data_IF_502631870086
#
_entry.id   IF_502631870086
#
_cell.length_a   1.000
_cell.length_b   1.000
_cell.length_c   1.000
_cell.angle_alpha   90.00
_cell.angle_beta   90.00
_cell.angle_gamma   90.00
#
_symmetry.space_group_name_H-M   'P 1'
#
loop_
_entity.id
_entity.type
_entity.pdbx_description
1 polymer ?
#
# COMPACT_ATOMS: atom_id res chain seq x y z
N UNK A 1 -84.98 25.80 -3.35
CA UNK A 1 -84.53 25.14 -3.16
C UNK A 1 -83.40 24.28 -4.07
N UNK A 2 -81.80 24.79 -3.75
CA UNK A 2 -81.22 24.92 -5.16
C UNK A 2 -79.61 24.82 -3.88
N UNK A 3 -79.32 24.28 -3.35
CA UNK A 3 -78.25 23.72 -2.55
C UNK A 3 -77.52 22.57 -3.20
N UNK A 4 -78.20 21.91 -3.45
CA UNK A 4 -77.82 20.60 -3.26
C UNK A 4 -76.51 19.93 -4.40
N UNK A 5 -76.89 20.22 -5.78
CA UNK A 5 -76.22 20.90 -6.60
C UNK A 5 -74.38 21.09 -6.47
N UNK A 6 -74.55 22.09 -5.69
CA UNK A 6 -73.37 22.98 -5.50
C UNK A 6 -72.30 22.24 -4.59
N UNK A 7 -72.81 21.66 -3.62
CA UNK A 7 -72.10 21.11 -2.76
C UNK A 7 -71.25 19.26 -3.68
N UNK A 8 -72.25 19.11 -3.94
CA UNK A 8 -71.35 17.48 -4.64
C UNK A 8 -70.22 18.61 -5.37
N UNK A 9 -70.17 18.92 -5.95
CA UNK A 9 -69.34 19.77 -7.48
C UNK A 9 -68.17 20.50 -6.30
N UNK A 10 -68.45 20.87 -5.37
CA UNK A 10 -67.59 21.45 -4.47
C UNK A 10 -66.43 20.11 -3.25
N UNK A 11 -67.17 18.95 -3.21
CA UNK A 11 -66.97 17.74 -2.21
C UNK A 11 -65.78 17.01 -3.58
N UNK A 12 -66.45 17.02 -4.90
CA UNK A 12 -65.50 16.56 -6.37
C UNK A 12 -63.84 17.57 -6.39
N UNK A 13 -64.15 18.61 -6.61
CA UNK A 13 -62.71 19.83 -6.21
C UNK A 13 -62.26 19.56 -5.11
N UNK A 14 -62.48 19.15 -3.88
CA UNK A 14 -61.74 19.03 -2.93
C UNK A 14 -61.19 17.47 -2.79
N UNK A 15 -61.87 16.76 -3.07
CA UNK A 15 -61.40 15.23 -3.73
C UNK A 15 -60.11 15.52 -4.42
N UNK A 16 -60.09 16.07 -5.33
CA UNK A 16 -59.46 16.18 -6.60
C UNK A 16 -58.30 17.44 -6.10
N UNK A 17 -57.90 18.31 -5.65
CA UNK A 17 -56.98 19.46 -4.64
C UNK A 17 -56.68 17.94 -3.75
N UNK A 18 -57.38 17.49 -2.84
CA UNK A 18 -56.72 15.97 -1.89
C UNK A 18 -55.51 15.37 -2.45
N UNK A 19 -56.12 14.93 -3.94
CA UNK A 19 -55.07 13.89 -4.68
C UNK A 19 -54.16 15.11 -5.54
N UNK A 20 -54.23 16.10 -5.84
CA UNK A 20 -53.07 16.21 -6.64
C UNK A 20 -51.83 17.05 -5.36
N UNK A 21 -52.79 17.19 -3.90
CA UNK A 21 -51.72 17.25 -2.94
C UNK A 21 -50.65 16.14 -2.71
N UNK A 22 -51.31 15.23 -2.41
CA UNK A 22 -50.44 13.93 -2.14
C UNK A 22 -49.48 13.95 -3.42
N UNK A 23 -49.94 13.30 -5.03
CA UNK A 23 -49.15 13.37 -5.42
C UNK A 23 -47.94 14.27 -6.03
N UNK A 24 -48.09 15.68 -5.45
CA UNK A 24 -46.88 16.89 -5.38
C UNK A 24 -46.17 15.87 -4.33
N UNK A 25 -46.53 15.99 -2.77
CA UNK A 25 -46.08 15.36 -1.55
C UNK A 25 -45.05 14.45 -2.16
N UNK A 26 -46.00 12.84 -2.86
CA UNK A 26 -45.19 12.20 -3.13
C UNK A 26 -43.92 12.29 -4.04
N UNK A 27 -44.62 12.95 -5.25
CA UNK A 27 -43.49 13.49 -6.33
C UNK A 27 -42.08 13.84 -5.19
N UNK A 28 -42.19 14.78 -4.54
CA UNK A 28 -41.46 15.83 -3.94
C UNK A 28 -40.30 14.57 -2.98
N UNK A 29 -41.09 13.82 -2.46
CA UNK A 29 -40.16 12.79 -1.38
C UNK A 29 -39.38 11.82 -2.32
N UNK A 30 -39.91 11.59 -3.45
CA UNK A 30 -38.97 10.41 -4.36
C UNK A 30 -37.71 11.18 -4.74
N UNK A 31 -38.06 12.77 -5.01
CA UNK A 31 -37.06 13.48 -5.52
C UNK A 31 -36.40 13.81 -4.28
N UNK A 32 -36.29 13.87 -3.22
CA UNK A 32 -35.34 14.31 -2.29
C UNK A 32 -35.19 12.88 -1.76
N UNK A 33 -35.37 11.75 -2.13
CA UNK A 33 -34.99 10.39 -2.12
C UNK A 33 -33.78 10.01 -2.98
N UNK A 34 -34.08 10.59 -4.16
CA UNK A 34 -33.22 10.13 -5.43
C UNK A 34 -32.25 11.14 -4.64
N UNK A 35 -32.35 12.57 -4.46
CA UNK A 35 -30.92 13.17 -4.42
C UNK A 35 -30.18 12.64 -3.37
N UNK A 36 -30.99 12.19 -1.98
CA UNK A 36 -29.62 11.29 -0.69
C UNK A 36 -29.25 10.07 -1.42
N UNK A 37 -29.87 9.26 -1.91
CA UNK A 37 -29.14 8.01 -3.04
C UNK A 37 -27.85 8.69 -3.92
N UNK A 38 -28.09 9.61 -4.60
CA UNK A 38 -27.02 10.06 -5.28
C UNK A 38 -25.77 10.63 -4.24
N UNK A 39 -26.33 11.47 -3.53
CA UNK A 39 -25.30 11.98 -2.73
C UNK A 39 -24.33 11.03 -1.77
N UNK A 40 -25.68 10.09 -1.19
CA UNK A 40 -24.81 8.56 -1.03
C UNK A 40 -23.98 7.36 -1.22
N UNK A 41 -24.34 7.47 -2.96
CA UNK A 41 -23.59 6.62 -4.09
C UNK A 41 -22.23 7.59 -4.08
N UNK A 42 -22.45 8.82 -4.09
CA UNK A 42 -21.35 9.49 -4.08
C UNK A 42 -19.78 9.60 -3.14
N UNK A 43 -20.23 9.33 -2.15
CA UNK A 43 -19.99 9.29 -0.61
C UNK A 43 -18.92 8.18 -0.78
N UNK A 44 -19.88 6.97 -1.40
CA UNK A 44 -19.33 5.62 -1.48
C UNK A 44 -18.08 5.38 -2.21
N UNK A 45 -18.40 5.99 -3.68
CA UNK A 45 -17.18 6.16 -4.64
C UNK A 45 -16.14 6.77 -3.66
N UNK A 46 -16.54 8.11 -3.55
CA UNK A 46 -15.20 8.64 -3.27
C UNK A 46 -14.38 7.83 -1.69
N UNK A 47 -15.34 7.11 -0.59
CA UNK A 47 -14.56 6.56 0.22
C UNK A 47 -13.75 4.93 -0.25
N UNK A 48 -14.37 4.33 -1.66
CA UNK A 48 -13.98 3.44 -2.23
C UNK A 48 -12.23 3.58 -2.79
N UNK A 49 -12.18 5.25 -3.46
CA UNK A 49 -11.68 5.36 -4.29
C UNK A 49 -10.23 5.84 -3.28
N UNK A 50 -10.91 6.21 -1.87
CA UNK A 50 -9.74 6.38 -0.38
C UNK A 50 -8.83 4.81 -0.58
N UNK A 51 -9.91 4.09 -0.40
CA UNK A 51 -9.18 2.71 0.42
C UNK A 51 -8.54 2.33 -1.09
N UNK A 52 -8.78 2.36 -2.47
CA UNK A 52 -7.82 1.82 -3.39
C UNK A 52 -6.73 2.68 -3.44
N UNK A 53 -6.35 4.04 -3.37
CA UNK A 53 -5.81 4.59 -3.43
C UNK A 53 -4.12 4.38 -1.83
N UNK A 54 -5.14 4.06 -0.89
CA UNK A 54 -4.05 3.93 0.64
C UNK A 54 -3.77 2.14 0.17
N UNK A 55 -4.60 1.26 -0.42
CA UNK A 55 -3.99 -0.07 -0.80
C UNK A 55 -2.80 0.32 -2.04
N UNK A 56 -3.35 1.07 -3.18
CA UNK A 56 -2.06 1.62 -3.93
C UNK A 56 -0.86 1.56 -3.47
N UNK A 57 -1.00 2.74 -2.74
CA UNK A 57 0.28 2.97 -1.41
C UNK A 57 0.71 2.63 -0.66
N UNK A 58 0.04 1.67 -0.27
CA UNK A 58 0.95 0.38 0.91
C UNK A 58 1.44 -0.49 -0.07
N UNK A 59 0.81 -1.16 -1.45
CA UNK A 59 1.63 -2.08 -2.00
C UNK A 59 3.04 -1.49 -2.30
N UNK A 60 3.05 0.10 -2.76
CA UNK A 60 4.31 0.47 -3.65
C UNK A 60 5.16 0.76 -2.02
N UNK A 61 5.20 0.55 -1.22
CA UNK A 61 5.99 1.02 -0.27
C UNK A 61 6.45 -0.30 0.12
N UNK A 62 5.53 -1.66 0.35
CA UNK A 62 5.66 -3.12 0.44
C UNK A 62 7.26 -2.75 -0.42
N UNK A 63 6.50 -2.84 -2.36
CA UNK A 63 7.49 -3.28 -3.20
C UNK A 63 8.84 -2.35 -3.28
N UNK A 64 8.82 -1.06 -2.30
CA UNK A 64 10.51 -0.45 -2.75
C UNK A 64 10.88 -1.15 -1.11
N UNK A 65 10.47 -1.19 0.12
CA UNK A 65 10.56 -2.46 0.97
C UNK A 65 11.54 -3.73 0.44
N UNK A 66 10.91 -4.26 -0.03
CA UNK A 66 11.39 -5.85 -0.81
C UNK A 66 12.39 -5.30 -1.99
N UNK A 67 12.33 -4.38 -2.62
CA UNK A 67 14.00 -3.90 -3.62
C UNK A 67 14.57 -3.76 -2.44
N UNK A 68 14.43 -3.04 -1.34
CA UNK A 68 15.94 -2.81 -0.53
C UNK A 68 16.40 -4.04 0.28
N UNK A 69 15.19 -4.69 0.84
CA UNK A 69 15.48 -6.78 1.39
C UNK A 69 16.21 -7.52 0.29
N UNK A 70 16.15 -6.78 -1.39
CA UNK A 70 17.20 -7.85 -2.33
C UNK A 70 18.35 -7.11 -2.73
N UNK A 71 18.68 -5.91 -2.06
CA UNK A 71 19.56 -4.92 -2.48
C UNK A 71 21.12 -6.09 -1.97
N UNK A 72 22.27 -6.36 -3.05
CA UNK A 72 23.24 -6.56 -3.01
C UNK A 72 24.00 -6.41 -1.65
N UNK A 73 24.69 -7.31 -1.40
CA UNK A 73 25.37 -7.01 -0.19
C UNK A 73 27.05 -6.43 -0.88
N UNK A 74 27.75 -5.40 -0.52
CA UNK A 74 29.12 -4.94 -0.77
C UNK A 74 29.76 -5.50 0.11
N UNK A 75 31.03 -5.81 -0.54
CA UNK A 75 31.87 -6.64 0.32
C UNK A 75 33.33 -5.86 0.41
N UNK A 76 34.05 -5.06 1.03
CA UNK A 76 35.46 -4.14 1.07
C UNK A 76 36.84 -5.12 1.22
N UNK A 77 37.52 -5.50 0.63
CA UNK A 77 38.41 -5.79 1.04
C UNK A 77 39.61 -5.20 1.90
N UNK A 78 40.93 -5.55 2.24
CA UNK A 78 42.02 -4.95 3.21
C UNK A 78 42.65 -3.78 1.84
N UNK A 79 42.66 -4.34 0.52
CA UNK A 79 42.66 -3.37 -0.34
C UNK A 79 41.57 -2.45 -0.75
N UNK A 80 40.57 -2.12 -0.31
CA UNK A 80 39.98 -0.81 -0.54
C UNK A 80 38.79 -1.58 -1.78
N UNK A 81 39.04 -2.91 -2.42
CA UNK A 81 38.20 -3.18 -3.94
C UNK A 81 36.67 -3.83 -3.41
N UNK A 82 35.93 -3.38 -4.13
CA UNK A 82 34.40 -3.76 -4.10
C UNK A 82 34.32 -4.73 -4.47
N UNK A 83 33.84 -5.73 -3.73
CA UNK A 83 33.00 -6.90 -4.77
C UNK A 83 31.35 -6.49 -4.35
N UNK A 84 30.56 -7.29 -5.06
CA UNK A 84 29.16 -7.36 -4.91
C UNK A 84 28.44 -8.66 -5.02
N UNK A 85 27.66 -9.05 -3.45
CA UNK A 85 27.38 -10.59 -3.33
C UNK A 85 25.88 -10.33 -3.51
N UNK A 86 25.02 -11.67 -4.39
CA UNK A 86 23.48 -11.60 -4.30
C UNK A 86 22.90 -11.46 -3.04
N UNK A 87 21.86 -10.63 -2.61
CA UNK A 87 21.12 -10.53 -1.36
C UNK A 87 20.70 -12.49 -0.83
N UNK A 88 20.20 -13.12 -1.95
CA UNK A 88 19.61 -14.81 -2.19
C UNK A 88 20.96 -15.61 -1.43
N UNK A 89 22.18 -15.26 -1.62
CA UNK A 89 23.44 -15.92 -1.31
C UNK A 89 23.88 -15.59 -0.12
N UNK A 90 23.05 -14.62 0.55
CA UNK A 90 23.87 -14.12 2.36
C UNK A 90 22.83 -13.60 2.81
N UNK A 91 21.81 -14.63 3.21
CA UNK A 91 20.60 -14.20 4.33
C UNK A 91 21.19 -14.72 5.72
N UNK A 92 22.35 -15.03 5.67
CA UNK A 92 23.00 -15.11 6.85
C UNK A 92 24.40 -14.76 7.43
N UNK A 93 24.88 -14.71 8.50
CA UNK A 93 26.51 -14.10 8.56
C UNK A 93 26.68 -15.14 8.12
N UNK A 94 26.98 -16.58 8.20
CA UNK A 94 27.89 -17.18 8.02
C UNK A 94 27.45 -17.76 6.56
N UNK A 95 26.43 -17.61 5.60
CA UNK A 95 26.87 -17.68 4.57
C UNK A 95 27.65 -16.95 3.53
N UNK A 96 27.35 -15.66 4.06
CA UNK A 96 27.95 -15.15 3.52
C UNK A 96 29.83 -15.24 3.93
N UNK A 97 29.91 -15.47 5.18
CA UNK A 97 31.17 -15.78 5.32
C UNK A 97 31.76 -17.02 4.46
N UNK A 98 31.01 -17.86 4.45
CA UNK A 98 31.40 -18.77 3.59
C UNK A 98 31.69 -18.85 2.13
N UNK A 99 30.90 -17.70 1.50
CA UNK A 99 31.05 -17.42 0.07
C UNK A 99 32.39 -16.34 0.27
N UNK A 100 32.99 -15.80 1.13
CA UNK A 100 33.89 -14.91 0.79
C UNK A 100 35.00 -15.63 0.86
N UNK A 101 35.19 -16.77 1.82
CA UNK A 101 36.30 -17.64 2.12
C UNK A 101 36.38 -18.74 0.53
N UNK A 102 35.52 -19.62 -0.27
CA UNK A 102 35.34 -19.78 -1.18
C UNK A 102 35.64 -18.83 -2.21
N UNK A 103 35.44 -17.23 -2.28
CA UNK A 103 35.97 -16.85 -3.12
C UNK A 103 37.45 -16.46 -3.34
N UNK A 104 37.99 -16.89 -2.40
CA UNK A 104 39.72 -15.98 -1.97
C UNK A 104 40.36 -17.16 -1.82
N UNK A 105 39.75 -18.66 -1.92
CA UNK A 105 40.76 -19.83 -1.57
C UNK A 105 42.11 -20.10 -2.77
N UNK A 106 42.26 -19.45 -3.50
CA UNK A 106 43.40 -19.49 -4.73
C UNK A 106 44.54 -18.21 -4.56
N UNK A 107 43.69 -16.81 -3.51
CA UNK A 107 44.56 -15.49 -4.17
C UNK A 107 45.52 -15.71 -3.07
N UNK A 108 47.01 -15.68 -3.64
CA UNK A 108 48.06 -15.87 -2.96
C UNK A 108 48.35 -14.36 -2.22
N UNK A 109 47.73 -13.62 -2.04
CA UNK A 109 48.22 -12.23 -1.67
C UNK A 109 47.12 -11.50 -0.67
N UNK A 110 45.94 -12.11 -0.87
CA UNK A 110 44.66 -11.34 -0.23
C UNK A 110 44.03 -12.69 1.22
N UNK A 111 43.99 -13.22 0.70
CA UNK A 111 43.69 -14.79 1.28
C UNK A 111 43.76 -15.24 2.62
N UNK A 112 44.58 -14.93 3.16
CA UNK A 112 45.28 -15.24 4.09
C UNK A 112 44.75 -13.64 5.39
N UNK A 113 44.45 -12.58 4.67
CA UNK A 113 43.86 -11.30 5.49
C UNK A 113 42.33 -11.44 5.81
N UNK A 114 41.76 -12.14 4.06
CA UNK A 114 40.24 -12.24 4.18
C UNK A 114 39.92 -13.04 5.26
N UNK A 115 40.47 -14.44 5.45
CA UNK A 115 40.61 -15.72 6.60
C UNK A 115 40.66 -14.85 7.95
N UNK A 116 41.45 -13.86 8.29
CA UNK A 116 41.52 -13.63 9.80
C UNK A 116 40.38 -12.38 10.10
N UNK A 117 39.58 -12.08 9.28
CA UNK A 117 38.21 -10.81 9.06
C UNK A 117 39.20 -9.43 8.74
N UNK A 118 40.05 -9.82 7.86
CA UNK A 118 40.22 -8.08 7.47
C UNK A 118 39.51 -7.39 6.34
N UNK A 119 38.25 -7.48 6.49
CA UNK A 119 37.56 -7.01 5.51
C UNK A 119 36.31 -5.89 5.68
N UNK A 120 35.66 -5.53 5.71
CA UNK A 120 34.37 -4.01 5.64
C UNK A 120 33.34 -4.98 4.75
N UNK A 121 32.15 -5.31 5.57
CA UNK A 121 30.88 -5.53 5.09
C UNK A 121 29.66 -4.62 4.68
N UNK A 122 29.53 -3.79 3.58
CA UNK A 122 29.00 -3.01 3.52
C UNK A 122 27.27 -2.99 3.20
N UNK A 123 26.56 -2.23 3.83
CA UNK A 123 25.00 -2.07 3.28
C UNK A 123 25.13 -1.93 1.74
N UNK A 124 24.31 -2.04 1.24
CA UNK A 124 23.72 -1.08 -0.16
C UNK A 124 23.90 0.58 0.01
N UNK A 125 23.42 1.22 1.16
CA UNK A 125 24.22 2.16 1.54
C UNK A 125 25.40 2.62 1.80
N UNK A 126 26.08 1.77 1.73
CA UNK A 126 27.86 1.93 1.74
C UNK A 126 27.75 2.36 3.54
N UNK A 127 27.11 1.53 4.39
CA UNK A 127 27.03 1.64 5.83
C UNK A 127 27.92 0.45 6.64
N UNK A 128 28.94 0.75 7.48
CA UNK A 128 29.60 -0.93 7.59
C UNK A 128 28.75 -1.81 8.65
N UNK A 129 28.54 -2.96 8.12
CA UNK A 129 27.34 -4.13 8.69
C UNK A 129 28.24 -5.06 10.00
N UNK A 130 28.36 -4.39 10.97
CA UNK A 130 28.40 -5.51 12.03
C UNK A 130 27.98 -6.38 12.48
N UNK A 131 28.70 -7.45 12.57
CA UNK A 131 28.41 -9.26 12.55
C UNK A 131 27.07 -9.03 13.80
N UNK A 132 27.21 -8.57 14.79
CA UNK A 132 26.11 -8.29 15.71
C UNK A 132 24.49 -7.88 15.13
N UNK A 133 25.49 -6.86 13.89
CA UNK A 133 23.74 -6.18 13.15
C UNK A 133 23.57 -6.54 11.99
N UNK A 134 23.84 -7.96 11.98
CA UNK A 134 23.76 -8.65 10.96
C UNK A 134 22.00 -8.87 10.85
N UNK A 135 21.95 -9.48 11.55
CA UNK A 135 20.39 -10.14 11.65
C UNK A 135 19.61 -8.58 11.16
N UNK A 136 20.13 -7.78 11.84
CA UNK A 136 19.36 -6.44 11.90
C UNK A 136 18.78 -5.78 10.79
N UNK A 137 20.29 -6.13 9.63
CA UNK A 137 20.36 -4.97 8.99
C UNK A 137 19.83 -5.99 7.17
N UNK A 138 20.20 -7.23 7.58
CA UNK A 138 19.80 -8.46 6.43
C UNK A 138 18.59 -8.79 6.92
N UNK A 139 17.43 -8.94 6.63
CA UNK A 139 16.22 -9.41 7.19
C UNK A 139 16.01 -10.62 5.98
N UNK A 140 15.97 -11.49 6.12
CA UNK A 140 15.80 -13.14 5.41
C UNK A 140 14.12 -13.05 5.08
#
# INVERSE_FOLDING_TARGET
>A
MSTKGTDAALLERLAHLEKLATEKTNWEANQAEWRKNVEDLARLKAEIQIREAEIALRSKLEAEAAKEEAAPILFQDALGRLYTFPFQSCKSFEQIHENIEQAFVGTREIGAHVHVGHYDLLSPSREIILPALWETTIKP
#
